data_IF_022320921332
#
_entry.id   IF_022320921332
#
_cell.length_a   1.000
_cell.length_b   1.000
_cell.length_c   1.000
_cell.angle_alpha   90.00
_cell.angle_beta   90.00
_cell.angle_gamma   90.00
#
_symmetry.space_group_name_H-M   'P 1'
#
loop_
_entity.id
_entity.type
_entity.pdbx_description
1 polymer ?
#
# COMPACT_ATOMS: atom_id res chain seq x y z
N UNK A 1 22.56 17.36 28.18
CA UNK A 1 21.50 16.82 28.40
C UNK A 1 20.44 17.99 29.24
N UNK A 2 19.89 18.30 28.57
CA UNK A 2 18.95 20.26 29.39
C UNK A 2 18.45 19.49 30.49
N UNK A 3 18.55 20.40 31.18
CA UNK A 3 18.22 20.57 32.80
C UNK A 3 16.86 20.82 32.43
N UNK A 4 16.16 20.06 34.07
CA UNK A 4 14.69 20.03 33.98
C UNK A 4 14.08 21.46 34.11
N UNK A 5 14.89 22.70 34.67
CA UNK A 5 14.07 23.91 34.17
C UNK A 5 14.03 24.05 32.90
N UNK A 6 15.33 23.90 32.23
CA UNK A 6 15.26 24.15 30.56
C UNK A 6 14.27 22.98 29.74
N UNK A 7 13.53 22.22 30.48
CA UNK A 7 12.37 21.83 29.89
C UNK A 7 10.98 22.48 30.02
N UNK A 8 11.15 22.69 31.26
CA UNK A 8 9.35 23.23 31.61
C UNK A 8 9.71 24.61 30.96
N UNK A 9 10.83 25.16 30.52
CA UNK A 9 10.99 26.96 29.86
C UNK A 9 10.66 26.64 28.23
N UNK A 10 11.30 25.70 27.34
CA UNK A 10 11.70 25.04 26.48
C UNK A 10 10.99 23.85 26.50
N UNK A 11 9.83 23.22 26.18
CA UNK A 11 9.59 21.90 26.26
C UNK A 11 10.41 21.06 25.10
N UNK A 12 10.28 19.85 24.77
CA UNK A 12 10.69 18.83 24.00
C UNK A 12 9.52 19.00 22.59
N UNK A 13 10.22 19.67 21.39
CA UNK A 13 9.07 19.88 20.08
C UNK A 13 9.39 18.47 19.38
N UNK A 14 7.86 17.47 19.51
CA UNK A 14 8.50 16.56 18.35
C UNK A 14 8.71 16.55 16.68
N UNK A 15 9.60 15.77 16.46
CA UNK A 15 10.71 15.47 15.38
C UNK A 15 9.14 15.73 14.39
N UNK A 16 8.68 16.43 13.23
CA UNK A 16 8.08 16.54 11.92
C UNK A 16 8.60 15.00 11.48
N UNK A 17 7.44 13.93 11.10
CA UNK A 17 7.46 12.80 10.90
C UNK A 17 7.63 12.99 9.27
N UNK A 18 8.22 12.50 8.00
CA UNK A 18 8.99 12.50 6.97
C UNK A 18 7.80 11.83 6.20
N UNK A 19 7.02 12.07 5.47
CA UNK A 19 6.06 11.21 4.66
C UNK A 19 6.79 10.13 3.82
N UNK A 20 6.42 9.08 4.18
CA UNK A 20 6.75 7.79 3.79
C UNK A 20 6.47 7.45 2.13
N UNK A 21 5.38 7.66 1.93
CA UNK A 21 4.50 7.58 0.35
C UNK A 21 4.38 8.58 -0.31
N UNK A 22 5.38 9.43 -0.95
CA UNK A 22 5.23 10.42 -1.61
C UNK A 22 4.40 10.48 -2.88
N UNK A 23 4.09 9.47 -3.28
CA UNK A 23 2.92 9.40 -4.36
C UNK A 23 1.24 9.87 -3.96
N UNK A 24 1.35 9.52 -2.54
CA UNK A 24 0.09 9.80 -2.12
C UNK A 24 -0.11 11.09 -1.76
N UNK A 25 0.74 12.21 -1.33
CA UNK A 25 0.73 13.59 -1.37
C UNK A 25 0.42 14.21 -2.37
N UNK A 26 0.43 13.81 -3.68
CA UNK A 26 0.58 14.57 -5.61
C UNK A 26 -1.02 14.19 -5.47
N UNK A 27 -1.32 15.31 -6.28
CA UNK A 27 -2.43 14.88 -7.24
C UNK A 27 -2.04 15.61 -8.86
N UNK A 28 -2.76 15.24 -9.90
CA UNK A 28 -2.76 15.64 -11.06
C UNK A 28 -3.77 16.86 -11.59
N UNK A 29 -3.71 18.31 -11.54
CA UNK A 29 -4.20 19.23 -11.95
C UNK A 29 -4.11 19.42 -13.96
N UNK A 30 -5.65 18.84 -14.24
CA UNK A 30 -5.58 18.82 -16.06
C UNK A 30 -5.80 19.99 -16.25
N UNK A 31 -6.24 20.94 -16.00
CA UNK A 31 -6.44 22.40 -16.46
C UNK A 31 -4.34 23.52 -16.27
N UNK A 32 -4.21 23.34 -15.28
CA UNK A 32 -2.92 23.28 -15.33
C UNK A 32 -1.75 22.60 -15.51
N UNK A 33 -2.01 21.32 -16.26
CA UNK A 33 -0.94 20.03 -16.59
C UNK A 33 0.04 20.39 -15.77
N UNK A 34 -0.29 20.22 -14.51
CA UNK A 34 1.03 20.28 -13.54
C UNK A 34 0.59 19.35 -12.13
N UNK A 35 1.63 18.97 -11.41
CA UNK A 35 1.53 18.26 -10.01
C UNK A 35 1.27 19.14 -8.73
N UNK A 36 0.35 19.03 -8.34
CA UNK A 36 0.01 20.08 -7.10
C UNK A 36 0.27 18.85 -5.62
N UNK A 37 0.61 19.62 -4.79
CA UNK A 37 0.62 18.82 -3.01
C UNK A 37 -0.27 18.71 -3.14
N UNK A 38 -1.40 17.91 -2.14
CA UNK A 38 -2.51 17.89 -1.53
C UNK A 38 -1.57 17.45 0.29
N UNK A 39 -2.69 17.53 1.00
CA UNK A 39 -2.61 16.82 2.44
C UNK A 39 -2.36 15.56 2.56
N UNK A 40 -2.86 14.69 1.73
CA UNK A 40 -2.62 13.46 1.55
C UNK A 40 -3.89 12.76 1.27
N UNK A 41 -3.79 11.09 0.88
CA UNK A 41 -5.00 10.66 0.26
C UNK A 41 -4.75 9.02 0.99
N UNK A 42 -5.24 8.14 1.34
CA UNK A 42 -5.39 6.94 2.28
C UNK A 42 -5.02 6.26 1.19
N UNK A 43 -5.74 6.40 -0.07
CA UNK A 43 -5.37 5.19 -1.03
C UNK A 43 -5.56 6.08 -2.25
N UNK A 44 -4.89 5.44 -3.27
CA UNK A 44 -5.43 6.23 -4.86
C UNK A 44 -5.37 5.06 -6.10
N UNK A 45 -6.20 5.00 -6.64
CA UNK A 45 -6.67 4.29 -8.17
C UNK A 45 -5.51 4.31 -8.90
N UNK A 46 -5.05 2.90 -9.49
CA UNK A 46 -4.07 3.07 -10.73
C UNK A 46 -4.62 1.24 -11.27
N UNK A 47 -4.05 1.35 -12.34
CA UNK A 47 -3.53 0.64 -13.59
C UNK A 47 -2.92 0.23 -13.46
N UNK A 48 -2.41 -0.89 -13.42
CA UNK A 48 -1.08 -2.25 -13.60
C UNK A 48 -0.55 -2.02 -15.11
N UNK A 49 0.70 -1.38 -14.92
CA UNK A 49 0.91 -1.65 -16.48
C UNK A 49 2.10 -2.78 -16.69
N UNK A 50 2.62 -3.60 -15.63
CA UNK A 50 3.11 -5.03 -15.45
C UNK A 50 3.16 -5.45 -14.13
N UNK A 51 3.62 -6.77 -14.43
CA UNK A 51 3.72 -7.80 -13.05
C UNK A 51 4.13 -8.51 -13.17
N UNK A 52 5.24 -8.69 -12.26
CA UNK A 52 6.21 -9.29 -12.69
C UNK A 52 6.62 -9.70 -10.78
N UNK A 53 8.14 -10.54 -10.72
CA UNK A 53 8.49 -11.25 -9.01
C UNK A 53 9.58 -9.94 -9.00
N UNK A 54 10.18 -9.80 -8.03
CA UNK A 54 11.12 -9.24 -7.47
C UNK A 54 11.79 -9.90 -6.29
N UNK A 55 13.31 -10.33 -6.49
CA UNK A 55 13.94 -11.01 -5.39
C UNK A 55 14.08 -10.18 -4.04
N UNK A 56 14.19 -10.90 -3.00
CA UNK A 56 14.50 -9.79 -1.55
C UNK A 56 15.97 -9.33 -1.87
N UNK A 57 16.41 -8.07 -0.81
CA UNK A 57 17.64 -8.12 -0.46
C UNK A 57 18.14 -9.37 0.70
N UNK A 58 19.35 -9.63 0.86
CA UNK A 58 20.03 -10.25 1.81
C UNK A 58 19.48 -10.06 3.06
N UNK A 59 19.35 -10.98 3.96
CA UNK A 59 19.65 -12.48 4.09
C UNK A 59 18.43 -13.18 3.29
N UNK A 60 17.17 -12.76 3.06
CA UNK A 60 16.06 -13.34 2.45
C UNK A 60 16.43 -13.62 0.92
N UNK A 61 15.56 -14.77 0.66
CA UNK A 61 15.34 -15.26 -0.30
C UNK A 61 13.51 -15.67 -0.80
N UNK A 62 13.50 -15.42 -1.98
CA UNK A 62 11.89 -15.53 -2.26
C UNK A 62 11.89 -14.89 -3.94
N UNK A 63 10.45 -15.26 -4.76
CA UNK A 63 9.81 -14.61 -5.09
C UNK A 63 8.88 -14.04 -5.28
N UNK A 64 9.15 -12.42 -4.94
CA UNK A 64 7.93 -11.37 -4.17
C UNK A 64 7.45 -10.92 -5.66
N UNK A 65 6.38 -11.08 -5.09
CA UNK A 65 4.92 -10.18 -6.72
C UNK A 65 5.14 -9.22 -6.19
N UNK A 66 5.50 -8.38 -6.97
CA UNK A 66 5.38 -6.91 -7.19
C UNK A 66 4.52 -6.28 -8.69
N UNK A 67 3.92 -5.28 -8.51
CA UNK A 67 3.27 -4.73 -9.78
C UNK A 67 3.72 -3.57 -10.52
N UNK A 68 4.35 -2.88 -11.12
CA UNK A 68 4.06 -1.23 -11.77
C UNK A 68 2.73 -1.16 -12.10
N UNK A 69 2.50 0.16 -11.22
CA UNK A 69 1.20 0.92 -11.37
C UNK A 69 1.07 2.19 -11.46
N UNK A 70 0.78 2.45 -12.38
CA UNK A 70 0.42 3.83 -13.08
C UNK A 70 -1.17 4.62 -12.19
N UNK A 71 -0.52 5.42 -11.41
CA UNK A 71 -1.51 6.28 -10.56
C UNK A 71 -2.41 7.21 -11.09
N UNK A 72 -3.54 7.57 -10.48
CA UNK A 72 -4.43 8.37 -10.96
C UNK A 72 -3.94 10.02 -11.71
N UNK A 73 -2.80 9.74 -10.54
CA UNK A 73 -2.18 11.42 -10.75
C UNK A 73 -0.60 11.01 -11.49
N UNK A 74 -0.56 10.28 -12.06
CA UNK A 74 0.27 9.96 -13.26
C UNK A 74 1.42 9.55 -13.48
N UNK A 75 1.74 9.40 -11.67
CA UNK A 75 2.96 8.78 -11.08
C UNK A 75 2.69 7.06 -11.43
N UNK A 76 3.73 6.80 -11.69
CA UNK A 76 4.56 5.52 -11.78
C UNK A 76 4.95 5.07 -10.37
N UNK A 77 4.56 4.03 -9.63
CA UNK A 77 5.01 3.02 -8.47
C UNK A 77 5.53 1.68 -8.08
N UNK A 78 6.08 1.32 -8.12
CA UNK A 78 5.93 -0.55 -8.05
C UNK A 78 4.96 -0.81 -6.21
N UNK A 79 4.54 -1.47 -6.74
CA UNK A 79 3.42 -1.95 -5.59
C UNK A 79 3.57 -2.99 -5.08
N UNK A 80 3.44 -3.53 -3.92
CA UNK A 80 3.61 -4.98 -3.38
C UNK A 80 2.17 -5.89 -3.53
N UNK A 81 2.45 -7.25 -3.81
CA UNK A 81 0.96 -7.80 -4.07
C UNK A 81 1.03 -8.99 -2.53
N UNK A 82 0.05 -8.39 -1.33
CA UNK A 82 0.30 -9.40 -0.47
C UNK A 82 -0.17 -10.51 -0.70
N UNK A 83 0.15 -11.33 -0.03
CA UNK A 83 -0.94 -12.93 0.19
C UNK A 83 -0.12 -14.20 -1.28
N UNK A 84 -1.26 -14.93 -0.97
CA UNK A 84 -0.67 -16.06 -1.68
C UNK A 84 -1.77 -16.04 -3.19
N UNK A 85 -0.97 -16.01 -3.93
CA UNK A 85 -1.56 -16.07 -5.39
C UNK A 85 -2.57 -14.89 -5.61
N UNK A 86 -2.53 -14.68 -7.33
CA UNK A 86 -3.47 -13.29 -7.30
C UNK A 86 -3.31 -13.69 -9.01
N UNK A 87 -4.67 -12.77 -9.19
CA UNK A 87 -5.19 -12.85 -10.57
C UNK A 87 -5.29 -11.32 -11.62
N UNK A 88 -3.84 -10.19 -10.82
CA UNK A 88 -3.24 -9.33 -11.54
C UNK A 88 -2.90 -9.42 -12.95
N UNK A 89 -3.15 -8.65 -13.87
CA UNK A 89 -2.52 -8.89 -15.35
C UNK A 89 -2.36 -7.53 -15.55
N UNK A 90 -1.48 -7.15 -16.74
CA UNK A 90 -1.56 -6.04 -17.45
C UNK A 90 -2.52 -5.31 -17.34
N UNK A 91 -2.76 -3.87 -17.62
CA UNK A 91 -4.39 -3.13 -17.62
C UNK A 91 -5.33 -3.67 -16.22
N UNK A 92 -5.09 -4.27 -15.16
CA UNK A 92 -6.13 -4.38 -14.38
C UNK A 92 -5.86 -3.34 -13.21
N UNK A 93 -7.15 -2.52 -13.11
CA UNK A 93 -7.26 -1.66 -12.46
C UNK A 93 -7.27 -2.00 -10.51
N UNK A 94 -6.43 -0.90 -9.84
CA UNK A 94 -6.11 -1.45 -8.28
C UNK A 94 -6.32 -0.75 -7.80
N UNK A 95 -6.31 -0.54 -6.25
CA UNK A 95 -6.10 0.23 -5.33
C UNK A 95 -4.88 0.37 -4.26
N UNK A 96 -4.36 1.28 -4.37
CA UNK A 96 -2.85 1.18 -3.68
C UNK A 96 -2.83 1.93 -2.32
N UNK A 97 -2.08 1.34 -1.64
CA UNK A 97 -1.92 2.64 -0.48
C UNK A 97 -0.38 2.95 -0.18
N UNK A 98 -0.20 3.61 1.06
CA UNK A 98 1.40 3.42 1.35
C UNK A 98 1.53 2.25 2.53
N UNK A 99 2.95 2.17 2.41
CA UNK A 99 3.31 0.86 3.22
C UNK A 99 4.15 0.55 2.22
N UNK A 100 5.82 0.55 3.43
CA UNK A 100 6.77 0.02 2.54
C UNK A 100 7.08 -1.05 2.93
N UNK A 101 7.47 -1.98 1.87
CA UNK A 101 8.01 -3.57 2.48
C UNK A 101 9.37 -3.64 2.59
N UNK A 102 9.86 -3.96 3.95
CA UNK A 102 11.43 -4.38 4.02
C UNK A 102 12.28 -4.90 3.49
N UNK A 103 11.90 -5.94 2.72
CA UNK A 103 12.35 -6.97 2.37
C UNK A 103 13.40 -6.44 0.61
N UNK A 104 12.08 -5.81 0.19
CA UNK A 104 12.38 -5.18 -1.24
C UNK A 104 12.44 -3.56 -0.92
N UNK A 105 13.68 -3.89 -1.77
CA UNK A 105 14.42 -2.18 -2.42
C UNK A 105 13.26 -1.43 -3.26
N UNK A 106 13.04 -0.40 -2.34
CA UNK A 106 12.20 1.03 -3.65
C UNK A 106 10.38 0.74 -3.23
N UNK A 107 10.17 -1.01 -2.70
CA UNK A 107 8.58 -1.03 -2.96
C UNK A 107 8.35 -0.15 -1.55
N UNK A 108 7.15 0.92 -1.47
CA UNK A 108 7.17 1.36 -0.87
C UNK A 108 5.48 2.05 -0.66
N UNK A 109 4.71 0.79 -1.50
CA UNK A 109 3.39 0.60 -1.28
C UNK A 109 2.31 -0.61 -1.70
N UNK A 110 1.44 -0.69 -1.12
CA UNK A 110 0.92 -2.03 -1.53
C UNK A 110 -0.44 -2.15 -2.08
N UNK A 111 -0.84 -3.27 -2.76
CA UNK A 111 -2.29 -3.18 -3.46
C UNK A 111 -2.89 -3.85 -2.69
N UNK A 112 -4.20 -3.21 -2.49
CA UNK A 112 -5.27 -3.87 -1.33
C UNK A 112 -5.87 -4.72 -2.06
N UNK A 113 -5.94 -6.04 -1.50
CA UNK A 113 -6.70 -6.98 -2.04
C UNK A 113 -8.34 -6.88 -1.65
N UNK A 114 -8.79 -7.31 -2.63
CA UNK A 114 -10.46 -7.50 -2.32
C UNK A 114 -11.09 -6.40 -2.96
N UNK A 115 -11.06 -5.71 -3.56
CA UNK A 115 -11.13 -4.04 -4.45
C UNK A 115 -10.78 -4.01 -5.95
N UNK A 116 -11.46 -3.44 -6.65
CA UNK A 116 -11.42 -3.70 -7.96
C UNK A 116 -11.03 -4.72 -8.57
N UNK A 117 -10.08 -4.68 -9.40
CA UNK A 117 -9.85 -5.71 -10.15
C UNK A 117 -8.78 -7.19 -9.60
N UNK A 118 -8.30 -6.86 -7.93
CA UNK A 118 -7.66 -7.56 -7.07
C UNK A 118 -8.59 -8.23 -6.18
N UNK A 119 -8.98 -9.76 -6.85
CA UNK A 119 -9.78 -10.51 -6.21
C UNK A 119 -8.63 -10.71 -4.70
N UNK A 120 -10.21 -11.25 -3.34
CA UNK A 120 -9.29 -11.16 -2.01
C UNK A 120 -8.46 -13.25 -2.66
N UNK A 121 -7.61 -12.94 -0.48
CA UNK A 121 -6.85 -14.51 -1.18
C UNK A 121 -8.47 -15.33 -0.62
N UNK A 122 -8.21 -16.47 -1.56
CA UNK A 122 -8.55 -17.94 -1.62
C UNK A 122 -8.78 -18.54 -0.07
N UNK A 123 -9.35 -19.44 0.39
CA UNK A 123 -9.51 -20.14 1.73
C UNK A 123 -8.94 -19.73 2.63
N UNK A 124 -8.42 -17.95 2.60
CA UNK A 124 -8.02 -17.42 3.99
C UNK A 124 -9.18 -17.64 5.39
N UNK A 125 -8.49 -17.73 6.47
CA UNK A 125 -9.58 -17.84 7.57
C UNK A 125 -9.11 -17.24 8.69
N UNK A 126 -7.34 -16.97 8.59
CA UNK A 126 -6.82 -15.70 10.03
C UNK A 126 -6.30 -14.39 9.33
N UNK A 127 -6.59 -13.41 9.95
CA UNK A 127 -6.18 -11.83 9.11
C UNK A 127 -7.14 -11.63 7.91
N UNK A 128 -8.78 -11.96 7.78
CA UNK A 128 -9.44 -12.29 6.25
C UNK A 128 -9.35 -10.58 6.18
N UNK A 129 -9.35 -9.35 6.73
CA UNK A 129 -9.85 -8.16 6.02
C UNK A 129 -8.84 -7.17 5.62
N UNK A 130 -7.21 -8.27 6.05
CA UNK A 130 -6.05 -7.66 5.25
C UNK A 130 -5.94 -8.06 3.89
N UNK A 131 -6.16 -8.68 3.69
CA UNK A 131 -6.50 -9.97 2.12
C UNK A 131 -7.59 -9.86 1.69
N UNK A 132 -8.74 -9.37 1.74
CA UNK A 132 -9.74 -9.00 1.37
C UNK A 132 -10.44 -10.46 1.37
N UNK A 133 -10.43 -11.50 2.03
CA UNK A 133 -11.10 -13.00 1.80
C UNK A 133 -12.25 -12.39 2.89
N UNK A 134 -13.87 -13.30 2.58
CA UNK A 134 -14.91 -12.78 2.57
C UNK A 134 -15.06 -14.15 4.09
N UNK A 135 -15.58 -14.04 4.87
CA UNK A 135 -16.10 -14.71 5.71
C UNK A 135 -16.45 -16.13 5.28
N UNK A 136 -16.30 -17.90 5.41
CA UNK A 136 -16.83 -18.70 4.76
C UNK A 136 -18.28 -18.26 5.14
N UNK A 137 -19.85 -18.63 3.99
CA UNK A 137 -20.65 -18.80 4.70
C UNK A 137 -21.17 -19.99 5.94
N UNK A 138 -21.37 -19.58 7.45
CA UNK A 138 -21.70 -20.71 7.98
C UNK A 138 -22.92 -21.10 7.40
N UNK A 139 -23.48 -22.15 7.19
CA UNK A 139 -24.69 -22.79 7.07
C UNK A 139 -25.36 -22.28 8.37
N UNK A 140 -26.64 -21.26 7.85
CA UNK A 140 -27.70 -21.13 9.05
C UNK A 140 -28.76 -22.07 9.46
N UNK A 141 -27.93 -22.63 10.29
CA UNK A 141 -28.58 -23.93 10.72
C UNK A 141 -27.77 -24.35 12.01
N UNK A 142 -27.61 -23.91 12.87
CA UNK A 142 -27.46 -24.45 14.56
C UNK A 142 -27.04 -23.39 15.47
N UNK A 143 -28.25 -22.04 15.47
CA UNK A 143 -28.39 -21.73 17.13
C UNK A 143 -28.90 -22.55 18.32
N UNK A 144 -27.83 -23.43 18.83
CA UNK A 144 -28.55 -23.57 20.16
C UNK A 144 -28.02 -22.74 21.40
#
# INVERSE_FOLDING_TARGET
MPTINQLVRHGRRPSIKKVKAPAMRKNWNSLRQRTEPISGAPQKRGVCLQVRTMTPKKPNSALRKIARVRLSNQQEVTAYIPGIGHNLQEHSVVLVRGGRVRDLPSVKYHIIRGTLDAAGVRDRKQGRSKYGAKASATPSGQRR
#
